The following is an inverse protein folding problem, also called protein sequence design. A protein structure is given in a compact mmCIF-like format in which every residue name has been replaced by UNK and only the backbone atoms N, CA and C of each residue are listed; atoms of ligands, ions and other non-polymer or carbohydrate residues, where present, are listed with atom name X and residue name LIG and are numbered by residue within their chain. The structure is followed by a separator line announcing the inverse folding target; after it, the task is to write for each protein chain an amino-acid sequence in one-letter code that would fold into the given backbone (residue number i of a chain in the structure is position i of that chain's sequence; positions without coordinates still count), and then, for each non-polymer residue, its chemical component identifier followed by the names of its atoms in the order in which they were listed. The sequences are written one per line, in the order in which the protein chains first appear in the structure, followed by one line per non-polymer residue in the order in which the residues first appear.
data_IF_425387833403
#
_entry.id   IF_425387833403
#
_cell.length_a   1.000
_cell.length_b   1.000
_cell.length_c   1.000
_cell.angle_alpha   90.00
_cell.angle_beta   90.00
_cell.angle_gamma   90.00
#
_symmetry.space_group_name_H-M   'P 1'
#
loop_
_entity.id
_entity.type
_entity.pdbx_description
1 polymer ?
#
# COMPACT_ATOMS: atom_id res chain seq x y z
N UNK A 1 14.80 -12.21 5.19
CA UNK A 1 15.63 -10.23 6.45
C UNK A 1 14.17 -9.11 6.41
N UNK A 2 13.67 -8.87 5.46
CA UNK A 2 12.58 -8.10 4.96
C UNK A 2 11.41 -8.59 5.84
N UNK A 3 10.89 -9.40 5.62
CA UNK A 3 9.87 -9.86 6.36
C UNK A 3 9.85 -10.36 7.38
N UNK A 4 10.91 -10.27 8.21
CA UNK A 4 11.13 -10.27 9.60
C UNK A 4 11.41 -9.11 9.83
N UNK A 5 11.79 -7.87 9.31
CA UNK A 5 11.72 -6.19 9.50
C UNK A 5 10.37 -6.12 9.35
N UNK A 6 9.59 -6.36 8.86
CA UNK A 6 8.08 -6.13 8.96
C UNK A 6 7.29 -6.35 9.87
N UNK A 7 7.77 -7.67 10.17
CA UNK A 7 6.89 -8.65 11.74
C UNK A 7 7.36 -8.24 12.79
N UNK A 8 8.86 -7.21 12.68
CA UNK A 8 9.08 -6.19 13.83
C UNK A 8 8.62 -5.06 14.05
N UNK A 9 8.52 -4.35 12.92
CA UNK A 9 7.53 -3.18 12.57
C UNK A 9 6.09 -3.09 13.27
N UNK A 10 5.61 -4.40 12.85
CA UNK A 10 3.97 -4.34 13.06
C UNK A 10 4.00 -4.67 14.07
N UNK A 11 4.48 -5.74 15.14
CA UNK A 11 4.82 -6.67 16.35
C UNK A 11 4.78 -5.66 17.38
N UNK A 12 6.05 -4.90 16.97
CA UNK A 12 6.48 -4.22 17.99
C UNK A 12 6.67 -2.63 18.22
N UNK A 13 6.08 -1.91 16.78
CA UNK A 13 6.61 -0.32 16.69
C UNK A 13 7.63 -0.13 15.52
N UNK A 14 7.79 0.64 15.11
CA UNK A 14 8.77 1.50 14.13
C UNK A 14 10.58 1.89 15.05
N UNK A 15 9.72 2.16 16.38
CA UNK A 15 11.25 2.09 17.32
C UNK A 15 11.68 1.44 17.83
N UNK A 16 11.39 0.22 17.85
CA UNK A 16 11.57 -0.81 18.00
C UNK A 16 12.45 -1.59 16.90
N UNK A 17 12.52 -0.84 15.41
CA UNK A 17 13.21 -1.50 14.47
C UNK A 17 14.79 -1.39 14.63
N UNK A 18 15.34 -2.73 14.78
CA UNK A 18 16.63 -2.50 15.11
C UNK A 18 17.76 -3.55 14.24
N UNK A 19 18.95 -3.73 13.93
CA UNK A 19 19.60 -4.63 13.31
C UNK A 19 19.71 -5.47 13.62
N UNK A 20 19.50 -6.07 15.22
CA UNK A 20 19.86 -6.89 16.20
C UNK A 20 18.55 -7.52 16.44
N UNK A 21 17.30 -6.67 16.94
CA UNK A 21 15.91 -7.33 16.51
C UNK A 21 15.23 -8.11 15.19
N UNK A 22 15.79 -7.67 13.91
CA UNK A 22 15.78 -8.00 12.82
C UNK A 22 16.48 -8.82 12.60
N UNK A 23 17.74 -9.11 13.03
CA UNK A 23 18.71 -10.44 13.38
C UNK A 23 17.70 -11.96 14.29
N UNK A 24 17.33 -11.31 15.37
CA UNK A 24 16.57 -12.32 15.80
C UNK A 24 15.14 -12.83 15.09
N UNK A 25 14.86 -11.74 14.80
CA UNK A 25 13.46 -12.46 13.98
C UNK A 25 13.32 -13.21 12.51
N UNK A 26 15.03 -13.07 12.02
CA UNK A 26 15.21 -13.87 11.18
C UNK A 26 15.83 -15.24 11.04
N UNK A 27 16.34 -15.30 12.81
CA UNK A 27 17.28 -16.15 12.87
C UNK A 27 18.51 -16.27 12.28
N UNK A 28 18.89 -15.38 12.02
CA UNK A 28 20.45 -14.92 11.32
C UNK A 28 21.16 -14.41 12.57
N UNK A 29 22.95 -14.36 12.03
CA UNK A 29 23.50 -13.82 13.33
C UNK A 29 23.65 -12.05 12.31
N UNK A 30 24.08 -11.25 13.40
CA UNK A 30 23.49 -9.62 13.33
C UNK A 30 24.71 -9.51 11.84
N UNK A 31 25.64 -9.85 12.07
CA UNK A 31 26.87 -10.08 10.84
C UNK A 31 25.83 -10.48 9.60
N UNK A 32 25.49 -11.08 9.38
CA UNK A 32 24.96 -11.34 8.29
C UNK A 32 23.15 -10.94 8.46
N UNK A 33 22.85 -9.60 9.32
CA UNK A 33 21.84 -8.73 8.77
C UNK A 33 23.05 -7.46 8.29
N UNK A 34 24.28 -7.13 8.80
CA UNK A 34 24.98 -5.77 8.19
C UNK A 34 25.80 -6.26 7.32
N UNK A 35 25.76 -7.65 6.65
CA UNK A 35 26.38 -8.01 5.21
C UNK A 35 25.16 -7.15 4.07
N UNK A 36 23.94 -7.61 4.26
CA UNK A 36 22.96 -6.79 3.02
C UNK A 36 22.55 -5.72 3.82
N UNK A 37 22.60 -4.79 5.32
CA UNK A 37 21.68 -3.67 5.70
C UNK A 37 23.02 -3.25 6.90
N UNK A 38 24.27 -2.48 6.14
CA UNK A 38 25.13 -2.13 6.91
C UNK A 38 24.30 -1.27 8.26
N UNK A 39 23.69 -0.55 7.87
CA UNK A 39 23.00 0.65 8.78
C UNK A 39 21.46 0.42 8.99
N UNK A 40 20.59 0.88 9.99
CA UNK A 40 19.43 0.74 10.35
C UNK A 40 18.65 1.77 8.89
N UNK A 41 19.55 2.59 8.54
CA UNK A 41 18.72 3.47 7.54
C UNK A 41 18.49 2.84 6.09
N UNK A 42 19.78 1.86 6.12
CA UNK A 42 19.75 0.94 4.42
C UNK A 42 18.38 0.13 4.46
N UNK A 43 18.46 -0.66 5.85
CA UNK A 43 17.17 -1.44 6.03
C UNK A 43 15.97 -0.69 6.29
N UNK A 44 15.34 0.35 6.49
CA UNK A 44 14.30 1.04 6.28
C UNK A 44 14.21 1.40 5.16
N UNK A 45 14.72 1.68 3.72
CA UNK A 45 15.10 2.26 2.88
C UNK A 45 15.05 0.79 2.05
N UNK A 46 15.20 -0.35 2.78
CA UNK A 46 14.66 -1.26 1.20
C UNK A 46 12.89 -1.64 1.37
N UNK A 47 13.01 -1.57 3.26
CA UNK A 47 11.78 -1.86 3.60
C UNK A 47 10.87 -1.50 2.83
N UNK A 48 10.60 0.11 2.84
CA UNK A 48 10.08 0.84 2.10
C UNK A 48 9.90 0.54 0.83
N UNK A 49 11.16 0.15 -0.37
CA UNK A 49 11.31 -0.20 -1.36
C UNK A 49 10.65 -1.19 -1.65
N UNK A 50 10.11 -2.46 -0.58
CA UNK A 50 9.68 -3.96 -0.83
C UNK A 50 8.33 -3.34 -0.52
N UNK A 51 7.41 -2.67 0.02
CA UNK A 51 6.78 -2.39 0.24
C UNK A 51 5.81 -1.91 -0.76
N UNK A 52 6.33 -0.69 -1.89
CA UNK A 52 6.30 -0.24 -2.68
C UNK A 52 6.21 -1.22 -3.46
N UNK A 53 7.19 -1.96 -4.08
CA UNK A 53 6.89 -3.09 -5.28
C UNK A 53 5.92 -4.51 -4.92
N UNK A 54 5.58 -4.27 -3.64
CA UNK A 54 4.33 -5.45 -3.15
C UNK A 54 3.13 -4.75 -3.91
N UNK A 55 3.13 -3.32 -3.39
CA UNK A 55 1.42 -2.66 -4.03
C UNK A 55 1.20 -2.61 -5.09
N UNK A 56 2.53 -2.15 -5.80
CA UNK A 56 2.37 -2.22 -7.41
C UNK A 56 2.26 -4.07 -8.08
N UNK A 57 2.90 -4.87 -7.11
CA UNK A 57 2.49 -6.05 -7.89
C UNK A 57 1.09 -6.41 -7.29
N UNK A 58 0.50 -5.98 -6.33
CA UNK A 58 -0.80 -6.33 -6.40
C UNK A 58 -1.79 -5.49 -7.19
N UNK A 59 -1.51 -4.47 -8.12
CA UNK A 59 -2.44 -3.49 -8.67
C UNK A 59 -2.16 -4.24 -10.25
N UNK A 60 -0.82 -4.69 -10.32
CA UNK A 60 -0.98 -5.25 -11.55
C UNK A 60 -1.32 -6.77 -11.85
N UNK A 61 -1.34 -7.73 -10.91
CA UNK A 61 -2.21 -9.12 -10.93
C UNK A 61 -3.42 -8.55 -10.58
N UNK A 62 -4.13 -8.02 -9.95
CA UNK A 62 -5.61 -7.34 -10.57
C UNK A 62 -5.96 -6.66 -11.33
N UNK A 63 -4.90 -6.18 -12.45
CA UNK A 63 -5.62 -5.25 -13.63
C UNK A 63 -5.21 -6.71 -14.66
N UNK A 64 -4.31 -7.56 -14.27
CA UNK A 64 -3.94 -8.60 -15.54
C UNK A 64 -5.38 -9.88 -15.76
N UNK A 65 -5.97 -9.73 -14.27
CA UNK A 65 -7.66 -10.74 -14.40
C UNK A 65 -8.78 -9.23 -14.56
N UNK A 66 -8.54 -8.23 -14.94
CA UNK A 66 -9.82 -7.55 -15.72
C UNK A 66 -9.62 -7.28 -17.66
N UNK A 67 -10.47 -7.12 -18.21
CA UNK A 67 -10.98 -7.07 -19.27
C UNK A 67 -10.07 -5.64 -19.81
N UNK A 68 -8.98 -5.36 -21.11
CA UNK A 68 -8.96 -4.12 -21.57
C UNK A 68 -10.07 -3.67 -21.87
N UNK A 69 -10.35 -2.42 -21.11
CA UNK A 69 -11.50 -1.32 -21.11
C UNK A 69 -10.90 -0.31 -20.53
N UNK A 70 -11.79 0.94 -20.74
CA UNK A 70 -11.17 2.01 -19.95
C UNK A 70 -11.48 1.92 -18.61
N UNK A 71 -10.97 2.62 -17.84
CA UNK A 71 -10.73 2.40 -16.38
C UNK A 71 -10.55 1.77 -15.91
N UNK A 72 -9.92 0.48 -16.94
CA UNK A 72 -9.12 -0.79 -15.98
C UNK A 72 -8.21 -0.66 -14.57
N UNK A 73 -7.52 -0.02 -14.77
CA UNK A 73 -6.36 0.83 -14.32
C UNK A 73 -6.68 1.16 -12.66
N UNK A 74 -7.88 1.89 -12.61
CA UNK A 74 -8.69 2.41 -11.86
C UNK A 74 -9.54 1.42 -11.15
N UNK A 75 -9.43 0.75 -11.69
CA UNK A 75 -10.83 -0.49 -11.60
C UNK A 75 -10.15 -1.75 -10.60
N UNK A 76 -8.62 -1.86 -11.21
CA UNK A 76 -7.92 -2.64 -10.44
C UNK A 76 -7.33 -2.25 -9.46
N UNK A 77 -6.80 -1.04 -9.31
CA UNK A 77 -6.45 -0.32 -8.29
C UNK A 77 -7.43 -0.90 -7.04
N UNK A 78 -8.91 -0.24 -7.65
CA UNK A 78 -9.74 -0.14 -6.19
C UNK A 78 -10.15 -1.66 -5.65
N UNK A 79 -9.85 -2.97 -6.28
CA UNK A 79 -9.89 -4.33 -6.50
C UNK A 79 -8.69 -4.35 -5.57
N UNK A 80 -7.66 -3.77 -6.05
CA UNK A 80 -6.38 -4.71 -4.98
C UNK A 80 -6.11 -3.64 -3.32
N UNK A 81 -6.71 -2.42 -3.41
CA UNK A 81 -6.57 -1.93 -2.13
C UNK A 81 -7.76 -2.21 -1.32
N UNK A 82 -8.65 -2.78 -1.77
CA UNK A 82 -10.25 -3.14 -0.84
C UNK A 82 -10.74 -4.53 -1.17
N UNK A 83 -9.38 -5.22 -1.02
CA UNK A 83 -9.24 -7.07 -1.38
C UNK A 83 -10.00 -7.11 0.44
N UNK A 84 -10.54 -8.26 0.81
CA UNK A 84 -10.87 -8.56 2.32
C UNK A 84 -10.31 -8.36 2.97
N UNK A 85 -8.81 -8.22 3.30
CA UNK A 85 -8.21 -7.91 4.39
C UNK A 85 -6.96 -6.95 4.91
N UNK A 86 -7.26 -5.81 4.95
CA UNK A 86 -6.77 -4.58 4.93
C UNK A 86 -6.10 -4.89 6.50
N UNK A 87 -6.15 -5.30 7.66
CA UNK A 87 -5.82 -5.61 8.40
C UNK A 87 -4.88 -6.79 8.41
N UNK A 88 -4.50 -7.29 7.24
CA UNK A 88 -3.53 -7.94 6.70
C UNK A 88 -2.55 -7.46 5.74
N UNK A 89 -2.32 -5.94 5.83
CA UNK A 89 -1.38 -5.49 5.13
C UNK A 89 -0.08 -5.01 5.78
N UNK A 90 0.70 -6.14 6.32
CA UNK A 90 1.78 -5.57 6.76
C UNK A 90 2.76 -4.70 6.31
N UNK A 91 2.65 -4.94 5.10
CA UNK A 91 3.77 -3.82 4.62
C UNK A 91 2.97 -2.44 4.40
N UNK A 92 1.81 -2.11 4.19
CA UNK A 92 1.42 -0.79 4.66
C UNK A 92 1.50 -0.37 5.49
N UNK A 93 1.07 -1.21 6.88
CA UNK A 93 1.21 -1.07 8.16
C UNK A 93 2.55 -0.23 8.80
N UNK A 94 3.58 -0.99 8.09
CA UNK A 94 4.84 -0.99 8.03
C UNK A 94 5.62 0.56 7.65
N UNK A 95 4.83 1.03 6.65
CA UNK A 95 5.31 2.09 5.90
C UNK A 95 4.34 3.34 7.09
N UNK A 96 3.60 2.80 7.02
CA UNK A 96 3.00 4.22 8.10
C UNK A 96 3.58 4.49 9.88
N UNK A 97 3.93 2.91 10.49
CA UNK A 97 4.87 3.34 11.46
C UNK A 97 6.41 4.10 11.27
N UNK A 98 6.54 4.05 9.96
CA UNK A 98 8.29 4.08 9.66
C UNK A 98 8.23 5.74 8.93
N UNK A 99 7.58 5.83 7.90
CA UNK A 99 7.75 6.97 7.36
C UNK A 99 7.52 7.95 8.18
N UNK A 100 6.57 8.67 9.69
CA UNK A 100 6.71 9.68 10.08
C UNK A 100 7.92 9.99 10.69
N UNK A 101 8.41 9.22 10.95
CA UNK A 101 9.53 9.26 11.71
C UNK A 101 10.89 9.64 10.90
N UNK A 102 10.49 9.12 9.38
CA UNK A 102 11.76 8.96 8.84
C UNK A 102 12.01 10.38 7.46
N UNK A 103 11.66 11.54 7.33
CA UNK A 103 11.72 12.55 5.80
C UNK A 103 12.44 11.83 4.58
N UNK A 104 13.10 11.31 4.63
CA UNK A 104 14.32 10.92 3.72
C UNK A 104 13.53 9.42 3.19
N UNK A 105 12.85 8.64 3.65
CA UNK A 105 11.97 7.74 3.21
C UNK A 105 10.74 8.08 2.56
N UNK A 106 10.20 9.17 2.29
CA UNK A 106 9.06 10.00 1.53
C UNK A 106 9.64 9.77 0.20
N UNK A 107 10.65 10.26 -0.48
CA UNK A 107 10.94 10.80 -1.53
C UNK A 107 10.50 9.48 -2.34
N UNK A 108 10.78 8.15 -2.02
CA UNK A 108 10.05 7.14 -2.97
C UNK A 108 9.08 6.97 -3.10
N UNK A 109 8.30 6.95 -1.59
CA UNK A 109 6.83 7.30 -1.72
C UNK A 109 6.43 8.24 -2.53
N UNK A 110 5.96 9.12 -2.40
CA UNK A 110 6.01 10.45 -3.38
C UNK A 110 6.57 9.88 -4.79
N UNK A 111 7.23 9.48 -5.28
CA UNK A 111 7.37 9.25 -6.61
C UNK A 111 6.46 7.98 -7.07
N UNK A 112 6.18 7.16 -6.32
CA UNK A 112 5.44 6.09 -6.20
C UNK A 112 3.90 6.25 -6.81
N UNK A 113 3.54 7.43 -5.50
CA UNK A 113 2.31 7.86 -6.14
C UNK A 113 1.90 8.75 -7.20
N UNK A 114 3.33 9.70 -7.61
CA UNK A 114 3.31 10.34 -8.55
C UNK A 114 3.22 10.14 -9.80
N UNK A 115 3.81 8.88 -9.87
CA UNK A 115 3.80 8.28 -11.74
C UNK A 115 2.67 7.16 -12.06
N UNK A 116 1.99 7.00 -10.27
CA UNK A 116 1.05 6.20 -10.70
C UNK A 116 0.12 7.13 -11.63
N UNK A 117 -0.23 7.55 -11.00
CA UNK A 117 -1.51 8.54 -11.63
C UNK A 117 -1.97 8.58 -12.71
N UNK A 118 -1.08 8.81 -14.03
CA UNK A 118 -1.19 8.45 -15.52
C UNK A 118 -2.02 7.54 -15.91
N UNK A 119 -1.23 6.21 -15.16
CA UNK A 119 -1.61 5.12 -15.60
C UNK A 119 -3.51 4.84 -14.67
N UNK A 120 -3.78 5.01 -13.73
CA UNK A 120 -4.97 5.20 -13.30
C UNK A 120 -5.94 5.65 -14.18
N UNK A 121 -5.75 7.26 -14.51
CA UNK A 121 -7.06 8.40 -15.07
C UNK A 121 -6.66 7.82 -17.14
N UNK A 122 -5.82 6.28 -17.08
CA UNK A 122 -6.40 6.29 -18.35
C UNK A 122 -7.64 5.73 -18.83
N UNK A 123 -8.50 6.55 -20.02
CA UNK A 123 -9.58 6.72 -20.78
C UNK A 123 -10.51 7.19 -19.72
N UNK A 124 -10.12 7.74 -18.71
CA UNK A 124 -11.26 7.98 -17.87
C UNK A 124 -11.16 9.98 -17.42
N UNK A 125 -12.02 10.70 -16.87
CA UNK A 125 -11.66 12.38 -16.44
C UNK A 125 -11.17 11.78 -15.08
N UNK A 126 -10.19 13.32 -15.12
CA UNK A 126 -9.11 13.43 -14.04
C UNK A 126 -9.78 13.52 -12.31
N UNK A 127 -10.86 14.23 -12.72
CA UNK A 127 -11.74 14.30 -11.20
C UNK A 127 -12.69 13.26 -10.96
N UNK A 128 -12.98 12.62 -11.80
CA UNK A 128 -13.29 11.16 -11.06
C UNK A 128 -12.60 10.25 -11.10
N UNK A 129 -11.11 10.32 -11.62
CA UNK A 129 -10.25 9.63 -10.96
C UNK A 129 -9.95 9.60 -9.76
N UNK A 130 -9.67 10.65 -9.58
CA UNK A 130 -9.11 11.58 -8.58
C UNK A 130 -10.28 10.99 -6.94
N UNK A 131 -11.58 11.38 -7.29
CA UNK A 131 -12.68 11.23 -6.56
C UNK A 131 -12.53 9.38 -6.38
N UNK A 132 -12.81 8.50 -6.89
CA UNK A 132 -12.45 7.33 -6.52
C UNK A 132 -11.34 6.82 -5.86
N UNK A 133 -9.81 7.84 -6.48
CA UNK A 133 -8.62 7.20 -5.83
C UNK A 133 -8.65 7.74 -4.57
N UNK A 134 -9.37 9.23 -4.18
CA UNK A 134 -9.24 9.71 -2.31
C UNK A 134 -10.41 8.50 -1.63
N UNK A 135 -11.75 8.17 -2.00
CA UNK A 135 -12.87 7.31 -1.35
C UNK A 135 -11.43 6.06 -1.40
N UNK A 136 -11.02 5.66 -1.97
CA UNK A 136 -10.48 4.45 -2.18
C UNK A 136 -9.12 4.59 -0.67
N UNK A 137 -8.27 5.38 -1.18
CA UNK A 137 -6.99 5.36 0.02
C UNK A 137 -7.89 5.61 1.38
N UNK A 138 -8.82 6.71 1.59
CA UNK A 138 -9.85 6.89 3.04
C UNK A 138 -10.36 5.62 3.59
N UNK A 139 -11.21 5.00 2.56
CA UNK A 139 -11.49 3.36 2.92
C UNK A 139 -10.35 2.54 3.79
N UNK A 140 -9.06 2.15 2.69
CA UNK A 140 -7.83 1.47 2.86
C UNK A 140 -7.35 2.23 4.40
N UNK A 141 -7.01 3.32 4.57
CA UNK A 141 -6.11 4.12 5.19
C UNK A 141 -6.91 3.77 7.21
N UNK A 142 -8.50 3.98 6.84
CA UNK A 142 -9.11 3.73 8.26
C UNK A 142 -9.43 2.23 8.60
N UNK A 143 -9.40 1.39 7.11
CA UNK A 143 -9.43 0.18 7.85
C UNK A 143 -7.71 -0.82 7.83
N UNK A 144 -6.69 0.12 7.93
CA UNK A 144 -5.61 -0.04 8.27
C UNK A 144 -5.57 0.04 9.57
N UNK A 145 -5.81 1.40 10.22
CA UNK A 145 -5.73 2.03 11.74
C UNK A 145 -6.96 1.52 12.42
N UNK A 146 -7.49 0.39 11.97
CA UNK A 146 -8.83 -0.06 12.64
C UNK A 146 -9.91 0.83 12.85
N UNK A 147 -10.17 2.29 12.58
CA UNK A 147 -10.88 3.28 12.88
C UNK A 147 -11.69 3.45 11.95
N UNK A 148 -12.03 2.25 11.09
CA UNK A 148 -13.63 1.99 9.74
C UNK A 148 -14.49 1.84 10.75
N UNK A 149 -15.68 3.03 10.46
CA UNK A 149 -16.93 3.25 11.12
C UNK A 149 -18.11 2.43 10.41
N UNK A 150 -17.87 1.46 9.53
CA UNK A 150 -18.51 0.87 8.66
C UNK A 150 -18.81 -1.09 8.88
N UNK A 151 -19.96 -1.04 8.87
CA UNK A 151 -20.29 -2.48 9.07
C UNK A 151 -19.76 -3.47 7.60
N UNK A 152 -19.32 -4.20 7.62
CA UNK A 152 -19.51 -5.66 6.57
C UNK A 152 -20.24 -4.80 5.09
N UNK A 153 -21.47 -4.99 5.31
CA UNK A 153 -22.50 -4.84 4.86
C UNK A 153 -22.34 -3.75 3.78
N UNK A 154 -22.24 -2.31 4.43
CA UNK A 154 -21.45 -1.04 4.52
C UNK A 154 -20.53 -0.95 3.77
N UNK A 155 -19.58 -1.54 4.21
CA UNK A 155 -18.31 -1.44 3.69
C UNK A 155 -18.35 -2.24 1.77
N UNK A 156 -19.22 -3.25 1.90
CA UNK A 156 -19.30 -4.09 0.48
C UNK A 156 -20.21 -3.19 -0.64
N UNK A 157 -21.27 -2.53 0.15
CA UNK A 157 -21.74 -1.26 -0.80
C UNK A 157 -21.17 -0.18 -1.34
N UNK A 158 -19.84 0.40 -0.66
CA UNK A 158 -18.84 1.36 -0.84
C UNK A 158 -17.64 1.09 -1.94
N UNK A 159 -17.30 -0.31 -1.37
CA UNK A 159 -16.63 -0.97 -2.40
C UNK A 159 -17.39 -1.23 -3.85
N UNK A 160 -18.29 -1.97 -3.94
CA UNK A 160 -19.22 -2.13 -5.15
C UNK A 160 -19.51 -0.62 -5.90
N UNK A 161 -19.50 0.63 -4.68
CA UNK A 161 -20.11 1.76 -5.57
C UNK A 161 -18.66 2.25 -6.00
N UNK A 162 -17.25 2.33 -5.62
CA UNK A 162 -16.23 2.95 -6.35
C UNK A 162 -15.82 1.71 -7.50
N UNK A 163 -15.94 0.62 -7.70
CA UNK A 163 -15.81 -0.15 -8.85
C UNK A 163 -16.74 0.36 -9.86
N UNK A 164 -17.72 0.39 -9.72
CA UNK A 164 -18.92 1.32 -10.57
C UNK A 164 -18.40 2.37 -10.95
N UNK A 165 -18.43 3.57 -10.30
CA UNK A 165 -17.33 4.81 -10.66
C UNK A 165 -16.03 4.83 -11.05
N UNK A 166 -15.05 3.39 -11.44
CA UNK A 166 -14.00 3.67 -11.99
C UNK A 166 -14.12 2.87 -13.34
N UNK A 167 -15.36 2.42 -14.04
CA UNK A 167 -15.78 1.99 -14.86
C UNK A 167 -16.54 2.48 -15.97
N UNK A 168 -17.29 3.53 -14.96
CA UNK A 168 -17.93 4.40 -16.22
C UNK A 168 -16.87 6.18 -16.43
N UNK A 169 -17.66 6.38 -18.00
CA UNK A 169 -17.14 7.52 -18.50
C UNK A 169 -18.29 8.48 -18.73
N UNK A 170 -17.94 9.12 -18.04
CA UNK A 170 -19.18 10.49 -17.94
C UNK A 170 -18.77 11.37 -16.92
N UNK A 171 -19.51 12.22 -16.98
CA UNK A 171 -19.51 13.64 -16.04
C UNK A 171 -19.93 12.99 -14.65
N UNK A 172 -19.45 13.31 -13.52
CA UNK A 172 -20.10 13.07 -11.92
C UNK A 172 -20.94 13.69 -11.78
N UNK A 173 -22.01 13.51 -11.32
CA UNK A 173 -22.77 14.54 -10.94
C UNK A 173 -22.77 15.68 -10.01
#
# INVERSE_FOLDING_TARGET
MLDAAIAVVTEQGAARLTLDAVARAAQVSKGGVMYHFPTKESLLQALVTRAIEHTQQNWEQAQQRLPDQPGRGLRAYVQASTAERPDQDPFSSALLAVVPGDPQLLEPVRTYFKERMPALSEGLPFERTALVYLATEGLWLLELIGASPYSRSQRSKVQALLKRLAAEGGSLP
#
